data_IF_102182975183
#
_entry.id   IF_102182975183
#
_cell.length_a   1.000
_cell.length_b   1.000
_cell.length_c   1.000
_cell.angle_alpha   90.00
_cell.angle_beta   90.00
_cell.angle_gamma   90.00
#
_symmetry.space_group_name_H-M   'P 1'
#
loop_
_entity.id
_entity.type
_entity.pdbx_description
1 polymer ?
#
# COMPACT_ATOMS: atom_id res chain seq x y z
N UNK A 1 -66.23 -13.38 -34.62
CA UNK A 1 -67.58 -12.43 -35.22
C UNK A 1 -67.29 -10.86 -35.61
N UNK A 2 -67.40 -10.74 -37.01
CA UNK A 2 -67.57 -9.30 -37.16
C UNK A 2 -66.32 -8.62 -37.60
N UNK A 3 -65.92 -7.64 -38.54
CA UNK A 3 -66.12 -7.65 -40.22
C UNK A 3 -65.91 -6.23 -40.48
N UNK A 4 -64.92 -5.97 -40.94
CA UNK A 4 -64.32 -4.96 -42.35
C UNK A 4 -63.64 -3.70 -41.74
N UNK A 5 -63.12 -3.00 -42.17
CA UNK A 5 -63.25 -2.32 -43.53
C UNK A 5 -62.18 -1.25 -44.04
N UNK A 6 -61.46 -2.19 -45.13
CA UNK A 6 -61.89 -1.65 -46.51
C UNK A 6 -61.69 0.23 -46.48
N UNK A 7 -60.83 0.73 -47.06
CA UNK A 7 -61.07 1.47 -48.18
C UNK A 7 -59.88 2.03 -48.27
N UNK A 8 -59.74 2.28 -50.02
CA UNK A 8 -58.25 2.61 -51.13
C UNK A 8 -58.33 3.99 -51.39
N UNK A 9 -57.69 4.87 -52.13
CA UNK A 9 -57.57 5.65 -52.95
C UNK A 9 -57.14 7.22 -52.44
N UNK A 10 -56.33 7.25 -52.63
CA UNK A 10 -55.96 9.26 -53.22
C UNK A 10 -54.56 9.59 -54.00
N UNK A 11 -54.61 9.41 -54.97
CA UNK A 11 -53.69 9.45 -55.69
C UNK A 11 -54.00 11.46 -56.01
N UNK A 12 -52.80 12.20 -56.84
CA UNK A 12 -51.80 12.45 -57.25
C UNK A 12 -50.87 13.52 -57.21
N UNK A 13 -49.56 14.10 -57.24
CA UNK A 13 -48.84 15.02 -57.42
C UNK A 13 -47.70 15.33 -57.59
N UNK A 14 -47.23 15.11 -58.73
CA UNK A 14 -45.80 15.67 -58.50
C UNK A 14 -45.48 16.89 -58.62
N UNK A 15 -44.38 17.62 -58.24
CA UNK A 15 -43.09 18.31 -58.56
C UNK A 15 -42.21 17.84 -58.74
N UNK A 16 -41.45 18.33 -60.07
CA UNK A 16 -41.19 19.71 -59.56
C UNK A 16 -39.90 19.67 -59.34
N UNK A 17 -38.49 19.41 -59.42
CA UNK A 17 -37.03 19.82 -59.54
C UNK A 17 -37.06 21.14 -58.60
N UNK A 18 -36.41 21.36 -57.46
CA UNK A 18 -35.13 22.21 -57.11
C UNK A 18 -33.94 21.86 -56.77
N UNK A 19 -32.85 22.05 -57.85
CA UNK A 19 -31.54 22.17 -57.38
C UNK A 19 -31.36 23.08 -56.34
N UNK A 20 -30.35 22.50 -55.36
CA UNK A 20 -29.61 23.26 -53.94
C UNK A 20 -28.40 22.13 -54.23
N UNK A 21 -27.12 23.65 -54.43
CA UNK A 21 -25.61 23.18 -54.54
C UNK A 21 -25.32 22.49 -53.41
N UNK A 22 -23.90 21.78 -53.69
CA UNK A 22 -23.32 21.05 -52.93
C UNK A 22 -22.81 21.40 -51.27
N UNK A 23 -22.56 20.48 -50.11
CA UNK A 23 -21.97 20.98 -49.25
C UNK A 23 -21.81 19.78 -49.29
N UNK A 24 -20.02 19.79 -49.01
CA UNK A 24 -19.06 18.45 -48.80
C UNK A 24 -19.31 18.75 -47.29
N UNK A 25 -19.52 17.73 -46.56
CA UNK A 25 -19.40 18.08 -45.38
C UNK A 25 -18.14 17.01 -45.15
N UNK A 26 -16.94 17.82 -44.93
CA UNK A 26 -15.61 17.27 -43.95
C UNK A 26 -16.63 16.44 -42.71
N UNK A 27 -16.61 15.82 -42.46
CA UNK A 27 -16.68 14.90 -40.83
C UNK A 27 -15.07 14.93 -40.55
N UNK A 28 -15.51 15.65 -39.59
CA UNK A 28 -14.40 16.04 -38.36
C UNK A 28 -14.62 14.84 -37.90
N UNK A 29 -13.66 13.69 -37.36
CA UNK A 29 -14.06 12.55 -36.68
C UNK A 29 -13.35 13.20 -35.35
N UNK A 30 -14.07 13.51 -34.46
CA UNK A 30 -13.25 13.65 -32.89
C UNK A 30 -12.94 12.38 -32.57
N UNK A 31 -11.69 11.98 -32.58
CA UNK A 31 -10.77 10.83 -31.92
C UNK A 31 -11.02 11.32 -30.09
N UNK A 32 -11.96 10.70 -29.84
CA UNK A 32 -11.51 10.96 -28.33
C UNK A 32 -10.75 9.52 -27.98
N UNK A 33 -9.69 9.95 -27.33
CA UNK A 33 -8.69 9.12 -27.17
C UNK A 33 -9.12 9.47 -25.71
N UNK A 34 -9.75 7.96 -24.98
CA UNK A 34 -10.41 7.80 -23.66
C UNK A 34 -8.45 7.35 -22.93
N UNK A 35 -8.00 8.14 -21.97
CA UNK A 35 -7.12 7.51 -21.64
C UNK A 35 -7.06 6.23 -20.99
N UNK A 36 -6.37 5.19 -21.09
CA UNK A 36 -6.19 3.61 -20.30
C UNK A 36 -7.15 4.11 -18.82
N UNK A 37 -8.17 3.96 -18.48
CA UNK A 37 -8.13 3.47 -17.00
C UNK A 37 -6.98 2.70 -16.35
N UNK A 38 -5.64 2.82 -15.97
CA UNK A 38 -5.30 2.19 -15.18
C UNK A 38 -6.19 0.97 -13.90
N UNK A 39 -6.65 -0.29 -14.76
CA UNK A 39 -6.35 -1.74 -13.99
C UNK A 39 -5.50 -1.29 -12.75
N UNK A 40 -5.88 -0.67 -11.73
CA UNK A 40 -5.18 -1.13 -10.46
C UNK A 40 -5.43 -2.72 -10.36
N UNK A 41 -3.63 -3.53 -10.81
CA UNK A 41 -3.88 -4.68 -9.92
C UNK A 41 -4.39 -5.11 -9.09
N UNK A 42 -4.68 -6.09 -8.84
CA UNK A 42 -5.26 -6.49 -7.28
C UNK A 42 -4.41 -6.52 -6.25
N UNK A 43 -5.13 -5.31 -5.44
CA UNK A 43 -4.33 -4.97 -4.33
C UNK A 43 -4.08 -5.77 -3.35
N UNK A 44 -2.50 -5.80 -3.57
CA UNK A 44 -2.26 -7.22 -2.34
C UNK A 44 -2.80 -6.77 -1.12
N UNK A 45 -3.58 -8.26 -0.96
CA UNK A 45 -4.25 -8.22 0.20
C UNK A 45 -3.67 -9.37 1.38
N UNK A 46 -2.05 -9.74 1.12
CA UNK A 46 -1.22 -10.17 1.56
C UNK A 46 0.10 -9.70 1.59
N UNK A 47 0.89 -10.01 2.61
CA UNK A 47 2.37 -9.32 3.03
C UNK A 47 3.02 -10.42 2.26
N UNK A 48 4.31 -10.03 1.76
CA UNK A 48 5.01 -10.40 1.72
C UNK A 48 6.37 -10.56 1.75
N UNK A 49 7.46 -11.52 2.61
CA UNK A 49 8.60 -11.90 3.64
C UNK A 49 9.46 -12.47 2.89
N UNK A 50 10.22 -11.60 2.29
CA UNK A 50 11.73 -12.60 1.65
C UNK A 50 12.77 -12.33 2.13
N UNK A 51 13.89 -12.77 2.10
CA UNK A 51 15.28 -12.61 2.56
C UNK A 51 16.26 -12.48 1.11
N UNK A 52 16.59 -11.21 1.27
CA UNK A 52 18.17 -10.98 0.08
C UNK A 52 19.19 -10.21 0.53
N UNK A 53 20.29 -11.43 0.22
CA UNK A 53 21.76 -11.25 1.24
C UNK A 53 21.14 -11.25 2.77
N UNK A 54 21.49 -10.08 3.06
CA UNK A 54 21.53 -10.31 5.23
C UNK A 54 20.52 -9.29 4.99
N UNK A 55 19.89 -9.45 4.22
CA UNK A 55 18.22 -8.28 4.77
C UNK A 55 16.96 -9.13 4.48
N UNK A 56 16.46 -9.06 5.85
CA UNK A 56 14.61 -9.35 5.61
C UNK A 56 14.00 -8.11 5.05
N UNK A 57 13.06 -8.73 4.07
CA UNK A 57 12.18 -7.58 3.52
C UNK A 57 10.82 -8.08 3.61
N UNK A 58 9.97 -6.76 4.44
CA UNK A 58 8.78 -7.26 4.58
C UNK A 58 7.63 -6.14 3.68
N UNK A 59 6.58 -6.88 2.49
CA UNK A 59 6.35 -5.60 1.79
C UNK A 59 4.67 -5.63 1.95
N UNK A 60 4.25 -4.70 3.07
CA UNK A 60 2.53 -5.11 2.70
C UNK A 60 1.98 -4.56 1.87
N UNK A 61 0.21 -4.68 2.52
CA UNK A 61 -0.50 -4.28 1.23
C UNK A 61 -1.20 -3.07 1.10
N UNK A 62 -1.98 -3.07 0.92
CA UNK A 62 -2.80 -1.56 0.98
C UNK A 62 -4.24 -1.81 2.09
N UNK A 63 -3.90 -2.45 3.09
CA UNK A 63 -4.87 -2.94 3.91
C UNK A 63 -4.20 -2.69 5.74
N UNK A 64 -4.84 -2.49 6.59
CA UNK A 64 -4.36 -2.10 7.63
C UNK A 64 -3.79 -3.63 8.24
N UNK A 65 -2.36 -3.51 8.24
CA UNK A 65 -1.67 -4.58 8.67
C UNK A 65 -1.48 -4.66 10.46
N UNK A 66 -1.10 -5.58 10.89
CA UNK A 66 -0.50 -5.60 12.39
C UNK A 66 0.53 -6.58 12.19
N UNK A 67 1.87 -6.43 11.97
CA UNK A 67 3.14 -7.00 11.85
C UNK A 67 3.85 -6.99 13.76
N UNK A 68 4.95 -8.04 13.85
CA UNK A 68 5.32 -8.39 14.29
C UNK A 68 6.74 -9.19 13.71
N UNK A 69 7.97 -8.37 14.01
CA UNK A 69 8.98 -9.41 13.96
C UNK A 69 9.62 -9.69 15.19
N UNK A 70 10.09 -10.97 15.87
CA UNK A 70 10.11 -11.79 16.44
C UNK A 70 11.37 -12.59 16.42
N UNK A 71 12.23 -12.48 17.35
CA UNK A 71 13.49 -13.74 17.55
C UNK A 71 13.21 -14.90 18.60
N UNK A 72 12.73 -16.11 17.57
CA UNK A 72 12.64 -17.38 18.53
C UNK A 72 13.85 -18.07 18.85
N UNK A 73 13.40 -18.89 19.99
CA UNK A 73 14.46 -19.28 20.82
C UNK A 73 15.40 -20.13 20.46
N UNK A 74 15.08 -20.60 18.65
CA UNK A 74 15.71 -21.64 18.50
C UNK A 74 16.58 -20.90 17.45
N UNK A 75 16.09 -19.48 17.35
CA UNK A 75 17.34 -18.48 16.31
C UNK A 75 16.76 -18.50 15.27
N UNK A 76 15.42 -18.65 14.86
CA UNK A 76 14.69 -18.10 13.96
C UNK A 76 14.05 -16.98 13.69
N UNK A 77 14.01 -16.02 12.81
CA UNK A 77 13.42 -14.80 12.98
C UNK A 77 11.69 -15.13 12.73
N UNK A 78 10.77 -14.67 13.18
CA UNK A 78 9.42 -15.49 13.07
C UNK A 78 8.58 -13.60 12.85
N UNK A 79 7.92 -13.80 12.01
CA UNK A 79 7.13 -12.46 11.04
C UNK A 79 5.70 -13.17 11.00
N UNK A 80 4.97 -12.08 12.03
CA UNK A 80 3.37 -12.50 12.21
C UNK A 80 2.56 -11.14 11.66
N UNK A 81 1.38 -11.54 11.12
CA UNK A 81 0.53 -10.66 10.62
C UNK A 81 -0.99 -11.03 10.96
N UNK A 82 -1.56 -10.20 11.71
CA UNK A 82 -2.13 -10.74 12.35
C UNK A 82 -3.86 -10.02 11.58
N UNK A 83 -4.24 -11.03 10.61
CA UNK A 83 -5.40 -10.50 10.16
C UNK A 83 -5.18 -10.75 8.40
N UNK A 84 -4.04 -10.66 7.93
CA UNK A 84 -3.99 -10.90 6.68
C UNK A 84 -2.71 -12.06 6.26
N UNK A 85 -2.71 -12.87 5.18
CA UNK A 85 -2.03 -13.73 4.98
C UNK A 85 -0.63 -13.30 4.55
N UNK A 86 0.13 -14.29 4.92
CA UNK A 86 1.91 -13.72 4.38
C UNK A 86 2.30 -15.17 3.91
N UNK A 87 2.95 -13.82 2.57
CA UNK A 87 3.53 -14.82 1.50
C UNK A 87 4.85 -15.13 1.63
N UNK A 88 6.03 -16.20 1.63
CA UNK A 88 7.28 -15.96 1.35
C UNK A 88 7.99 -16.72 0.23
N UNK A 89 9.17 -16.33 -0.03
CA UNK A 89 10.49 -16.97 -1.02
C UNK A 89 11.65 -17.45 -0.79
N UNK A 90 12.16 -18.40 -1.07
CA UNK A 90 13.32 -18.52 -0.60
C UNK A 90 13.69 -19.19 0.84
N UNK A 91 14.57 -18.88 1.45
CA UNK A 91 15.12 -19.57 2.69
C UNK A 91 13.64 -19.23 4.06
N UNK A 92 12.90 -18.56 3.74
CA UNK A 92 11.65 -18.51 4.40
C UNK A 92 10.44 -19.08 4.66
N UNK A 93 10.10 -20.03 5.28
CA UNK A 93 8.91 -21.23 5.52
C UNK A 93 7.64 -20.11 5.90
N UNK A 94 6.97 -20.57 5.42
CA UNK A 94 5.57 -20.64 5.92
C UNK A 94 4.80 -21.59 7.26
N UNK A 95 4.58 -20.74 8.16
CA UNK A 95 4.42 -21.74 9.13
C UNK A 95 2.77 -22.21 9.30
N UNK A 96 1.78 -21.36 9.23
CA UNK A 96 1.01 -21.29 9.06
C UNK A 96 0.31 -19.72 8.17
N UNK A 97 -0.66 -19.17 7.86
CA UNK A 97 -1.33 -18.08 6.82
C UNK A 97 -0.39 -16.90 7.36
N UNK A 98 -0.42 -16.84 8.60
CA UNK A 98 0.08 -15.60 9.19
C UNK A 98 1.14 -15.68 9.63
N UNK A 99 1.88 -16.49 9.43
CA UNK A 99 3.10 -17.08 10.38
C UNK A 99 4.51 -17.15 9.36
N UNK A 100 5.46 -16.53 8.95
CA UNK A 100 6.60 -16.63 8.54
C UNK A 100 7.85 -16.63 9.47
N UNK A 101 8.39 -18.03 9.28
CA UNK A 101 9.99 -18.17 10.01
C UNK A 101 10.83 -17.86 9.01
N UNK A 102 12.27 -17.28 9.27
CA UNK A 102 13.30 -17.24 8.47
C UNK A 102 14.40 -17.69 9.41
N UNK A 103 15.51 -18.10 9.15
CA UNK A 103 16.53 -18.28 9.47
C UNK A 103 17.55 -16.82 9.98
N UNK A 104 17.83 -16.35 10.87
CA UNK A 104 18.63 -15.31 11.46
C UNK A 104 19.45 -15.25 10.71
N UNK A 105 20.55 -16.43 10.76
CA UNK A 105 21.93 -16.56 10.10
C UNK A 105 22.86 -15.65 9.04
N UNK A 106 23.09 -14.23 9.40
CA UNK A 106 23.14 -13.43 8.22
C UNK A 106 22.53 -12.80 8.25
N UNK A 107 21.40 -12.71 8.86
CA UNK A 107 20.93 -11.09 8.36
C UNK A 107 21.19 -10.27 9.71
N UNK A 108 21.63 -8.98 8.56
CA UNK A 108 21.73 -8.07 9.52
C UNK A 108 20.87 -6.65 10.04
N UNK A 109 19.82 -7.03 9.14
CA UNK A 109 18.66 -5.70 9.23
C UNK A 109 17.59 -6.17 8.62
N UNK A 110 16.49 -5.08 9.35
CA UNK A 110 15.14 -5.88 8.56
C UNK A 110 14.88 -4.50 7.82
N UNK A 111 14.13 -3.95 6.54
CA UNK A 111 13.53 -3.69 5.70
C UNK A 111 11.99 -3.64 6.17
N UNK A 112 10.91 -2.98 6.10
CA UNK A 112 9.48 -2.93 6.39
C UNK A 112 8.92 -1.45 5.03
N UNK A 113 8.06 -1.57 4.00
CA UNK A 113 7.36 -1.36 3.52
C UNK A 113 5.69 -1.43 3.66
N UNK A 114 4.80 -0.39 4.43
CA UNK A 114 3.31 -1.31 4.67
C UNK A 114 2.32 -0.22 4.07
N UNK A 115 2.76 0.47 2.88
CA UNK A 115 1.98 0.90 2.46
C UNK A 115 0.97 1.95 2.43
N UNK A 116 -0.56 1.71 1.77
CA UNK A 116 -2.02 2.54 2.63
C UNK A 116 -2.31 1.57 3.57
N UNK A 117 -2.77 2.01 5.35
CA UNK A 117 -3.85 1.12 6.20
C UNK A 117 -3.36 2.17 7.11
N UNK A 118 -4.04 1.70 8.19
CA UNK A 118 -3.85 2.23 9.67
C UNK A 118 -2.79 0.68 10.29
N UNK A 119 -1.24 1.05 10.32
CA UNK A 119 -0.64 -0.39 10.60
C UNK A 119 -0.06 -0.39 11.60
N UNK A 120 0.15 -1.21 11.98
CA UNK A 120 1.14 -1.46 12.72
C UNK A 120 2.32 -2.37 12.90
N UNK A 121 3.66 -2.08 13.31
CA UNK A 121 4.47 -2.65 13.04
C UNK A 121 5.63 -2.67 14.35
N UNK A 122 6.01 -3.74 14.66
CA UNK A 122 6.70 -3.92 16.01
C UNK A 122 8.32 -4.69 15.46
N UNK A 123 9.39 -4.24 16.01
CA UNK A 123 10.61 -4.81 16.25
C UNK A 123 11.01 -5.34 17.48
N UNK A 124 10.77 -6.46 17.61
CA UNK A 124 10.96 -7.22 18.68
C UNK A 124 12.37 -7.76 18.71
N UNK A 125 13.29 -7.19 17.92
CA UNK A 125 14.56 -7.74 17.67
C UNK A 125 15.71 -6.83 18.40
N UNK A 126 16.68 -7.49 18.12
CA UNK A 126 18.04 -6.36 18.25
C UNK A 126 18.67 -5.96 17.18
N UNK A 127 17.75 -5.96 15.79
CA UNK A 127 18.36 -6.17 14.19
C UNK A 127 17.90 -4.91 14.25
N UNK A 128 18.41 -3.51 12.94
CA UNK A 128 18.55 -2.19 13.08
C UNK A 128 17.29 -2.36 11.89
N UNK A 129 15.94 -1.88 12.19
CA UNK A 129 14.86 -2.13 10.86
C UNK A 129 14.83 -0.17 10.43
N UNK A 130 14.25 -0.75 8.94
CA UNK A 130 14.21 0.75 8.14
C UNK A 130 12.67 0.68 7.90
N UNK A 131 12.20 1.34 8.74
CA UNK A 131 10.56 1.16 7.83
C UNK A 131 10.16 2.31 7.24
N UNK A 132 8.87 2.36 6.53
CA UNK A 132 8.32 2.91 5.83
C UNK A 132 6.93 2.46 6.15
N UNK A 133 6.41 3.20 7.31
CA UNK A 133 4.52 3.04 7.41
C UNK A 133 3.49 3.13 6.45
N UNK A 134 3.75 4.63 6.09
CA UNK A 134 3.09 4.70 4.90
C UNK A 134 1.63 5.59 4.55
N UNK A 135 0.22 5.42 4.55
CA UNK A 135 -0.42 6.48 4.31
C UNK A 135 -1.72 5.44 5.18
N UNK A 136 -1.56 6.38 6.31
CA UNK A 136 -3.26 6.55 7.45
C UNK A 136 -2.34 6.68 8.83
N UNK A 137 -3.09 5.95 9.95
CA UNK A 137 -2.61 6.23 10.94
C UNK A 137 -2.36 4.93 11.89
N UNK A 138 -0.67 4.90 11.83
CA UNK A 138 0.22 3.66 11.95
C UNK A 138 1.48 4.02 13.43
N UNK A 139 1.27 2.74 13.71
CA UNK A 139 1.98 2.07 15.15
C UNK A 139 3.33 1.60 14.20
N UNK A 140 4.13 2.29 15.21
CA UNK A 140 6.09 2.19 15.72
C UNK A 140 6.13 1.67 16.74
N UNK A 141 7.11 0.21 17.01
CA UNK A 141 7.60 0.02 17.99
C UNK A 141 9.11 -0.55 17.78
N UNK A 142 9.94 0.04 18.00
CA UNK A 142 11.72 -0.50 17.52
C UNK A 142 12.08 -1.23 18.31
N UNK A 143 13.32 -1.78 18.57
CA UNK A 143 14.13 -2.32 19.11
C UNK A 143 14.80 -2.01 19.97
N UNK A 144 16.14 -2.98 20.07
CA UNK A 144 17.61 -2.39 21.21
C UNK A 144 18.61 -2.16 20.10
N UNK A 145 17.94 -1.76 18.95
CA UNK A 145 19.11 -1.27 17.81
C UNK A 145 18.69 -0.27 17.13
N UNK A 146 19.58 0.79 16.26
CA UNK A 146 19.33 1.52 15.59
C UNK A 146 18.37 1.55 14.53
N UNK A 147 17.08 2.02 14.89
CA UNK A 147 16.22 2.19 14.39
C UNK A 147 16.45 3.51 13.10
N UNK A 148 15.31 3.31 11.70
CA UNK A 148 14.99 4.32 10.89
C UNK A 148 13.91 4.25 10.47
N UNK A 149 12.83 5.16 10.52
CA UNK A 149 11.72 5.11 10.42
C UNK A 149 10.97 6.42 9.81
N UNK A 150 10.07 6.34 8.89
CA UNK A 150 9.36 7.35 7.96
C UNK A 150 8.22 6.80 8.14
N UNK A 151 7.20 7.74 8.99
CA UNK A 151 5.52 7.65 9.28
C UNK A 151 4.92 7.90 7.88
N UNK A 152 5.24 9.05 7.09
CA UNK A 152 4.80 9.26 5.80
C UNK A 152 3.50 10.46 5.82
N UNK A 153 2.46 9.50 5.92
CA UNK A 153 1.62 10.89 5.90
C UNK A 153 0.08 9.64 6.79
N UNK A 154 -0.45 10.91 7.43
CA UNK A 154 -1.38 10.68 8.37
C UNK A 154 -0.68 10.86 9.85
N UNK A 155 -1.45 9.93 11.02
CA UNK A 155 -1.40 10.77 12.48
C UNK A 155 -0.24 9.86 13.07
N UNK A 156 0.65 9.56 12.95
CA UNK A 156 1.78 8.19 13.40
C UNK A 156 1.83 8.39 15.25
N UNK A 157 1.91 7.22 15.47
CA UNK A 157 2.54 6.80 16.74
C UNK A 157 4.11 6.21 16.90
N UNK A 158 5.30 6.64 17.09
CA UNK A 158 6.24 5.99 16.91
C UNK A 158 6.85 5.79 18.19
N UNK A 159 7.43 4.66 18.23
CA UNK A 159 8.19 4.57 19.44
C UNK A 159 9.56 3.87 19.06
N UNK A 160 10.80 4.70 19.49
CA UNK A 160 12.35 4.38 18.77
C UNK A 160 12.38 2.58 19.78
N UNK A 161 12.53 2.87 21.39
CA UNK A 161 12.95 2.10 22.51
C UNK A 161 14.24 2.42 22.79
N UNK A 162 15.14 1.28 22.60
CA UNK A 162 16.57 1.72 22.84
C UNK A 162 17.36 1.74 21.54
N UNK A 163 18.21 2.02 21.44
CA UNK A 163 19.22 2.60 19.99
C UNK A 163 19.15 3.72 20.23
N UNK A 164 20.21 4.13 18.50
CA UNK A 164 20.41 5.70 18.24
C UNK A 164 19.30 6.16 17.30
N UNK A 165 17.91 6.21 17.39
CA UNK A 165 16.76 6.23 16.35
C UNK A 165 16.69 7.25 15.43
N UNK A 166 16.29 7.15 14.63
CA UNK A 166 15.94 8.33 13.22
C UNK A 166 14.30 8.12 13.09
N UNK A 167 13.66 9.28 13.74
CA UNK A 167 11.98 9.19 13.32
C UNK A 167 11.56 9.95 12.73
N UNK A 168 10.75 9.79 11.73
CA UNK A 168 10.20 11.03 10.99
C UNK A 168 8.52 10.88 10.76
N UNK A 169 7.73 11.87 11.08
CA UNK A 169 6.18 11.77 10.65
C UNK A 169 5.92 11.94 9.80
N UNK A 170 6.85 12.84 9.14
CA UNK A 170 6.64 13.79 8.66
C UNK A 170 5.41 14.40 7.83
N UNK A 171 4.25 13.73 7.28
CA UNK A 171 2.77 15.19 6.96
C UNK A 171 1.80 14.26 8.06
N UNK A 172 1.41 15.21 8.76
CA UNK A 172 -0.11 14.88 9.75
C UNK A 172 0.68 15.03 11.21
N UNK A 173 -0.88 14.70 12.13
CA UNK A 173 -0.81 15.23 13.36
C UNK A 173 0.28 13.29 14.13
N UNK A 174 1.92 13.68 14.11
CA UNK A 174 2.62 12.96 14.97
C UNK A 174 2.92 13.08 15.86
N UNK A 175 2.68 12.05 16.63
CA UNK A 175 3.67 11.60 18.13
C UNK A 175 4.79 10.86 18.38
N UNK A 176 5.39 11.16 18.61
CA UNK A 176 7.15 10.13 18.47
C UNK A 176 8.14 10.30 19.65
N UNK A 177 8.44 9.16 20.58
CA UNK A 177 9.43 8.98 21.44
C UNK A 177 10.69 8.02 20.89
N UNK A 178 11.25 8.68 21.31
CA UNK A 178 13.30 7.82 20.81
C UNK A 178 13.44 7.03 21.55
N UNK A 179 13.60 7.50 22.92
CA UNK A 179 13.36 6.44 24.19
C UNK A 179 15.28 6.51 24.53
N UNK A 180 15.63 5.47 24.67
CA UNK A 180 16.94 5.55 25.51
C UNK A 180 18.08 5.44 24.18
N UNK A 181 18.77 6.58 24.19
CA UNK A 181 19.97 6.30 23.34
C UNK A 181 20.20 7.82 22.71
N UNK A 182 20.76 8.02 21.63
CA UNK A 182 20.76 9.78 21.05
C UNK A 182 19.84 9.08 19.60
N UNK A 183 18.51 9.60 19.80
CA UNK A 183 17.90 9.96 18.90
C UNK A 183 17.61 11.42 17.75
N UNK A 184 17.15 10.77 16.87
CA UNK A 184 16.91 12.43 15.92
C UNK A 184 15.51 12.07 15.34
N UNK A 185 14.72 12.90 15.45
CA UNK A 185 12.70 13.19 15.60
C UNK A 185 12.08 14.12 14.97
N UNK A 186 11.92 13.83 13.87
CA UNK A 186 11.43 15.13 12.95
C UNK A 186 9.29 14.94 13.46
N UNK A 187 8.42 15.49 14.23
CA UNK A 187 7.31 15.20 14.17
C UNK A 187 6.83 16.49 15.10
N UNK A 188 5.34 16.70 15.20
CA UNK A 188 4.07 17.65 15.90
C UNK A 188 4.75 17.37 17.48
N UNK A 189 4.46 16.64 17.69
CA UNK A 189 4.60 16.16 19.34
C UNK A 189 6.17 14.81 19.32
N UNK A 190 7.08 15.38 20.46
CA UNK A 190 8.08 14.61 20.43
C UNK A 190 8.55 14.49 22.12
N UNK A 191 8.89 13.09 22.64
CA UNK A 191 9.62 13.11 23.60
C UNK A 191 10.90 12.01 23.78
N UNK A 192 11.81 12.16 24.48
CA UNK A 192 12.95 11.83 24.10
C UNK A 192 13.72 11.76 23.25
N UNK A 193 13.89 12.48 22.36
CA UNK A 193 14.72 13.07 21.09
C UNK A 193 15.70 13.99 21.76
N UNK A 194 17.33 14.11 20.29
CA UNK A 194 17.95 15.14 20.30
C UNK A 194 17.65 15.81 19.39
N UNK A 195 17.91 17.53 19.73
CA UNK A 195 17.76 17.97 17.96
C UNK A 195 19.00 17.92 17.54
#
# INVERSE_FOLDING_TARGET
MRTRRNITKHGPSRPGVVRRAGLRALAVGVLVVTPPLALAGPALAGTNVTVTGSLLSINAGNLSDDISVDLDVDGSLVVRNSGDTLSTAGVCQNVDDNTVRCPATGITGIQASLQAGADTLRNNTALPMRAFLGAGKDGFSGGSARDTVSGQTGGDTMHGNDGDDVLEGNAGPDSVVGGAGRDICTAEVRESCES
#
